data_IF_670753480041
#
_entry.id   IF_670753480041
#
_cell.length_a   1.000
_cell.length_b   1.000
_cell.length_c   1.000
_cell.angle_alpha   90.00
_cell.angle_beta   90.00
_cell.angle_gamma   90.00
#
_symmetry.space_group_name_H-M   'P 1'
#
loop_
_entity.id
_entity.type
_entity.pdbx_description
1 polymer ?
#
# COMPACT_ATOMS: atom_id res chain seq x y z
N UNK A 1 2.70 12.02 -9.00
CA UNK A 1 1.73 13.17 -9.39
C UNK A 1 1.78 12.50 -11.18
N UNK A 2 0.16 12.52 -10.98
CA UNK A 2 -0.75 11.94 -12.25
C UNK A 2 -1.63 12.94 -13.07
N UNK A 3 -1.98 13.87 -13.79
CA UNK A 3 -2.84 14.44 -14.11
C UNK A 3 -3.53 15.67 -13.06
N UNK A 4 -2.89 16.07 -12.61
CA UNK A 4 -2.76 17.33 -11.68
C UNK A 4 -3.17 16.82 -9.82
N UNK A 5 -3.25 15.32 -10.01
CA UNK A 5 -3.35 14.54 -8.70
C UNK A 5 -1.88 14.53 -8.06
N UNK A 6 -1.71 14.75 -6.64
CA UNK A 6 -0.54 14.32 -5.75
C UNK A 6 -1.20 13.21 -4.75
N UNK A 7 -0.23 12.01 -4.81
CA UNK A 7 -0.49 11.31 -3.86
C UNK A 7 0.80 11.04 -2.72
N UNK A 8 0.51 10.58 -1.81
CA UNK A 8 1.49 10.66 -0.87
C UNK A 8 1.38 9.58 0.04
N UNK A 9 2.27 8.48 0.24
CA UNK A 9 1.68 7.66 0.69
C UNK A 9 2.83 7.23 2.36
N UNK A 10 2.41 7.11 3.49
CA UNK A 10 2.42 6.83 4.90
C UNK A 10 2.66 5.09 5.58
N UNK A 11 3.75 4.52 5.27
CA UNK A 11 3.37 2.91 5.92
C UNK A 11 3.79 3.29 7.62
N UNK A 12 3.15 2.16 8.24
CA UNK A 12 2.98 2.30 9.85
C UNK A 12 3.13 0.87 9.92
N UNK A 13 4.34 0.10 10.56
CA UNK A 13 4.51 -1.11 11.24
C UNK A 13 4.21 -0.88 12.50
N UNK A 14 2.65 -2.11 12.63
CA UNK A 14 1.71 -1.90 13.86
C UNK A 14 2.59 -3.30 15.10
N UNK A 15 3.08 -3.97 14.45
CA UNK A 15 3.83 -5.12 15.11
C UNK A 15 3.89 -6.21 14.13
N UNK A 16 3.86 -7.79 15.29
CA UNK A 16 3.75 -8.95 14.06
C UNK A 16 3.48 -9.90 15.75
N UNK A 17 2.90 -10.95 15.15
CA UNK A 17 2.91 -12.07 15.82
C UNK A 17 3.13 -13.00 15.55
N UNK A 18 3.78 -13.97 16.32
CA UNK A 18 3.83 -15.27 16.04
C UNK A 18 2.57 -16.30 15.65
N UNK A 19 2.89 -17.19 14.68
CA UNK A 19 1.97 -18.12 14.22
C UNK A 19 2.38 -19.54 15.28
N UNK A 20 0.98 -20.19 16.41
CA UNK A 20 1.20 -20.45 17.10
C UNK A 20 1.02 -22.15 16.40
N UNK A 21 1.69 -23.04 16.60
CA UNK A 21 1.95 -24.34 16.42
C UNK A 21 2.61 -24.80 14.46
N UNK A 22 2.96 -23.33 13.82
CA UNK A 22 3.85 -23.65 13.28
C UNK A 22 5.36 -23.82 13.06
N UNK A 23 5.89 -24.99 13.29
CA UNK A 23 7.09 -25.20 12.85
C UNK A 23 7.56 -25.09 11.04
N UNK A 24 9.58 -24.18 10.81
CA UNK A 24 9.27 -23.04 11.51
C UNK A 24 8.63 -21.81 11.88
N UNK A 25 9.29 -20.99 12.93
CA UNK A 25 8.11 -20.06 13.59
C UNK A 25 8.23 -19.18 12.31
N UNK A 26 6.97 -18.68 12.50
CA UNK A 26 6.17 -17.91 11.23
C UNK A 26 6.00 -16.72 12.13
N UNK A 27 5.98 -15.46 11.60
CA UNK A 27 5.26 -14.55 11.93
C UNK A 27 4.41 -13.67 11.04
N UNK A 28 3.32 -13.09 11.17
CA UNK A 28 2.25 -12.38 10.76
C UNK A 28 2.78 -11.12 11.13
N UNK A 29 3.10 -9.77 10.64
CA UNK A 29 3.32 -8.63 10.57
C UNK A 29 2.07 -8.10 9.99
N UNK A 30 1.49 -7.07 10.70
CA UNK A 30 0.80 -5.79 10.46
C UNK A 30 0.94 -5.04 10.20
N UNK A 31 0.43 -4.12 8.68
CA UNK A 31 0.86 -2.99 8.55
C UNK A 31 -0.67 -2.12 8.24
N UNK A 32 -0.29 -0.29 8.72
CA UNK A 32 -0.88 0.32 8.10
C UNK A 32 -0.59 1.15 7.36
N UNK A 33 -1.11 1.73 6.32
CA UNK A 33 -1.11 2.69 5.17
C UNK A 33 -2.03 3.82 5.33
N UNK A 34 -1.45 5.11 5.19
CA UNK A 34 -2.35 6.18 4.94
C UNK A 34 -1.82 6.73 3.82
N UNK A 35 -3.05 6.74 3.15
CA UNK A 35 -2.78 7.69 1.53
C UNK A 35 -3.41 8.96 1.62
N UNK A 36 -2.67 9.69 1.20
CA UNK A 36 -3.54 11.60 1.29
C UNK A 36 -3.42 11.44 -0.65
N UNK A 37 -4.31 12.07 -1.13
CA UNK A 37 -4.51 12.28 -2.09
C UNK A 37 -5.16 14.23 -2.03
N UNK A 38 -4.52 14.58 -3.21
CA UNK A 38 -4.75 15.73 -3.35
C UNK A 38 -4.63 16.33 -5.11
N UNK A 39 -6.28 17.04 -5.00
CA UNK A 39 -5.71 17.51 -6.52
C UNK A 39 -5.83 19.36 -6.41
N UNK A 40 -4.35 19.18 -7.37
CA UNK A 40 -3.58 20.90 -7.93
C UNK A 40 -4.29 21.44 -9.04
N UNK A 41 -5.55 20.68 -9.68
CA UNK A 41 -6.00 21.47 -10.61
C UNK A 41 -7.39 21.74 -10.19
N UNK A 42 -8.10 22.89 -11.11
CA UNK A 42 -9.13 22.94 -10.85
C UNK A 42 -10.95 22.65 -11.45
N UNK A 43 -9.78 21.34 -12.04
CA UNK A 43 -10.80 20.25 -12.71
C UNK A 43 -11.46 19.18 -10.95
N UNK A 44 -12.73 19.02 -11.06
CA UNK A 44 -13.43 17.85 -10.41
C UNK A 44 -13.61 16.58 -11.15
N UNK A 45 -12.92 15.74 -10.47
CA UNK A 45 -12.74 14.29 -10.32
C UNK A 45 -12.85 13.48 -9.34
N UNK A 46 -13.59 12.17 -9.68
CA UNK A 46 -14.35 10.93 -8.75
C UNK A 46 -13.36 9.95 -8.58
N UNK A 47 -12.85 9.59 -7.47
CA UNK A 47 -12.52 8.03 -7.14
C UNK A 47 -13.35 6.88 -7.51
N UNK A 48 -13.30 6.35 -8.62
CA UNK A 48 -14.20 5.23 -8.98
C UNK A 48 -13.70 3.81 -8.11
N UNK A 49 -12.30 3.29 -8.38
CA UNK A 49 -11.94 2.56 -8.25
C UNK A 49 -10.29 2.65 -7.64
N UNK A 50 -10.00 1.34 -7.03
CA UNK A 50 -8.39 1.07 -6.45
C UNK A 50 -7.76 -0.14 -7.15
N UNK A 51 -6.67 -0.56 -7.63
CA UNK A 51 -6.07 -1.33 -7.66
C UNK A 51 -4.54 -1.41 -7.15
N UNK A 52 -4.49 -2.23 -6.61
CA UNK A 52 -3.37 -2.72 -5.63
C UNK A 52 -2.38 -3.76 -5.78
N UNK A 53 -1.01 -3.63 -5.61
CA UNK A 53 -0.45 -5.12 -5.63
C UNK A 53 0.61 -4.93 -4.87
N UNK A 54 1.04 -6.12 -4.33
CA UNK A 54 1.85 -6.41 -3.16
C UNK A 54 2.94 -7.48 -3.50
N UNK A 55 4.19 -7.48 -3.67
CA UNK A 55 4.88 -8.18 -3.77
C UNK A 55 5.69 -8.30 -2.80
N UNK A 56 6.10 -10.08 -2.39
CA UNK A 56 6.86 -10.33 -1.37
C UNK A 56 7.91 -10.74 -1.50
N UNK A 57 9.20 -10.91 -0.64
CA UNK A 57 10.57 -11.38 -1.34
C UNK A 57 10.49 -12.80 -1.41
N UNK A 58 9.36 -13.56 -1.22
CA UNK A 58 9.22 -15.17 -1.54
C UNK A 58 8.88 -14.85 -3.25
N UNK A 59 9.01 -14.28 -3.65
CA UNK A 59 8.10 -13.53 -5.52
C UNK A 59 6.64 -13.89 -5.53
N UNK A 60 6.38 -13.72 -4.34
CA UNK A 60 4.36 -14.00 -4.46
C UNK A 60 4.06 -12.31 -4.73
N UNK A 61 3.47 -12.34 -5.88
CA UNK A 61 2.46 -11.62 -6.61
C UNK A 61 0.97 -11.62 -6.11
N UNK A 62 0.34 -10.67 -5.33
CA UNK A 62 -0.84 -10.32 -5.01
C UNK A 62 -1.47 -8.95 -5.30
N UNK A 63 -3.15 -9.08 -6.18
CA UNK A 63 -3.29 -8.19 -6.31
C UNK A 63 -4.78 -7.97 -5.86
N UNK A 64 -5.30 -7.12 -5.58
CA UNK A 64 -6.30 -6.68 -5.08
C UNK A 64 -7.08 -5.33 -5.97
N UNK A 65 -8.33 -5.54 -6.22
CA UNK A 65 -9.02 -4.48 -7.04
C UNK A 65 -10.73 -4.55 -6.25
N UNK A 66 -10.79 -3.53 -6.63
CA UNK A 66 -12.35 -2.60 -5.99
C UNK A 66 -12.79 -1.52 -5.89
N UNK A 67 -14.42 -1.18 -6.18
CA UNK A 67 -14.91 0.14 -6.09
C UNK A 67 -14.56 1.17 -4.80
N UNK A 68 -13.72 2.10 -4.95
CA UNK A 68 -13.54 2.86 -4.26
C UNK A 68 -12.20 3.27 -3.19
N UNK A 69 -12.20 3.68 -2.17
CA UNK A 69 -11.23 2.91 -1.16
C UNK A 69 -12.09 3.28 0.52
N UNK A 70 -12.05 2.42 1.29
CA UNK A 70 -12.76 1.93 2.37
C UNK A 70 -13.96 2.35 2.70
N UNK A 71 -14.80 2.05 1.13
CA UNK A 71 -15.79 2.36 1.59
C UNK A 71 -17.00 3.30 0.92
N UNK A 72 -15.48 4.63 0.29
CA UNK A 72 -16.19 5.74 -0.47
C UNK A 72 -15.87 6.22 -1.69
N UNK A 73 -16.63 6.63 -2.34
CA UNK A 73 -16.10 7.47 -4.01
C UNK A 73 -15.56 9.02 -3.58
N UNK A 74 -14.55 9.36 -2.80
CA UNK A 74 -14.58 10.72 -3.10
C UNK A 74 -14.63 11.34 -4.33
N UNK A 75 -14.95 12.43 -4.34
CA UNK A 75 -15.05 13.86 -4.98
C UNK A 75 -13.83 14.53 -4.46
N UNK A 76 -13.13 15.03 -5.28
CA UNK A 76 -11.70 16.01 -5.17
C UNK A 76 -12.17 16.86 -6.44
N UNK A 77 -12.50 18.61 -5.98
CA UNK A 77 -12.71 19.81 -6.45
C UNK A 77 -12.09 20.85 -5.59
N UNK A 78 -12.33 22.08 -6.16
CA UNK A 78 -11.59 22.95 -5.84
C UNK A 78 -12.04 23.51 -4.34
N UNK A 79 -12.99 22.99 -3.98
CA UNK A 79 -13.58 23.30 -2.78
C UNK A 79 -13.22 22.69 -1.16
N UNK A 80 -13.27 21.21 -2.18
CA UNK A 80 -12.23 20.57 -1.34
C UNK A 80 -11.15 18.95 -2.29
N UNK A 81 -10.09 20.20 -2.45
CA UNK A 81 -8.72 19.37 -2.82
C UNK A 81 -8.42 18.11 -2.53
N UNK A 82 -8.34 17.74 -0.92
CA UNK A 82 -7.99 16.92 0.11
C UNK A 82 -8.87 15.83 0.15
N UNK A 83 -8.21 14.50 -0.05
CA UNK A 83 -9.03 13.59 0.75
C UNK A 83 -8.14 12.89 1.72
N UNK A 84 -8.21 12.23 2.46
CA UNK A 84 -7.20 11.26 3.59
C UNK A 84 -8.01 9.98 3.55
N UNK A 85 -7.24 8.60 3.57
CA UNK A 85 -7.96 7.74 4.04
C UNK A 85 -6.68 6.78 4.80
N UNK A 86 -6.77 6.00 5.83
CA UNK A 86 -6.26 4.80 6.24
C UNK A 86 -6.69 3.60 5.93
N UNK A 87 -5.44 2.35 5.71
CA UNK A 87 -6.38 1.26 5.90
C UNK A 87 -5.00 0.19 6.42
N UNK A 88 -4.96 -1.39 6.34
CA UNK A 88 -4.17 -2.20 6.71
C UNK A 88 -3.63 -2.77 5.91
N UNK A 89 -2.62 -3.93 5.91
CA UNK A 89 -2.17 -5.08 5.08
C UNK A 89 -1.99 -6.10 6.07
N UNK A 90 -1.71 -7.41 5.65
CA UNK A 90 -1.30 -8.32 7.04
C UNK A 90 -0.11 -9.00 5.14
N UNK A 91 1.36 -8.85 6.01
CA UNK A 91 2.34 -9.92 5.11
C UNK A 91 2.95 -10.70 6.03
N UNK A 92 2.75 -12.03 5.69
CA UNK A 92 3.48 -13.04 6.06
C UNK A 92 5.00 -13.55 6.31
N UNK A 93 5.77 -11.85 5.14
CA UNK A 93 7.38 -11.58 5.14
C UNK A 93 7.99 -10.67 5.45
N UNK A 94 9.36 -10.38 6.19
CA UNK A 94 9.76 -9.59 6.76
C UNK A 94 10.01 -8.33 5.62
N UNK A 95 9.52 -8.19 4.73
CA UNK A 95 9.98 -7.05 3.55
C UNK A 95 9.17 -7.93 2.12
N UNK A 96 8.37 -6.57 2.18
CA UNK A 96 6.92 -6.33 1.03
C UNK A 96 7.68 -5.05 0.48
N UNK A 97 7.05 -5.03 -0.76
CA UNK A 97 6.81 -4.16 -1.73
C UNK A 97 5.03 -3.72 -2.02
N UNK A 98 4.62 -2.68 -1.73
CA UNK A 98 3.29 -2.45 -2.38
C UNK A 98 3.03 -1.25 -3.60
N UNK A 99 2.46 -1.20 -4.00
CA UNK A 99 2.09 -0.31 -5.47
C UNK A 99 0.60 -0.63 -5.85
N UNK A 100 0.17 0.47 -6.42
CA UNK A 100 -1.21 0.63 -7.01
C UNK A 100 -1.15 1.83 -8.25
N UNK A 101 -2.84 1.68 -8.41
CA UNK A 101 -3.43 2.80 -8.99
C UNK A 101 -5.08 3.04 -8.22
N UNK A 102 -5.13 4.32 -8.28
CA UNK A 102 -6.80 4.86 -8.28
C UNK A 102 -7.25 5.08 -9.70
N UNK A 103 -8.37 4.90 -10.40
CA UNK A 103 -8.84 5.29 -11.35
C UNK A 103 -10.20 6.37 -10.74
N UNK A 104 -9.77 7.29 -11.57
CA UNK A 104 -10.75 9.08 -11.34
C UNK A 104 -11.59 9.07 -12.83
N UNK A 105 -13.13 9.15 -12.79
CA UNK A 105 -13.32 9.77 -13.36
C UNK A 105 -13.98 11.17 -13.56
N UNK A 106 -14.00 12.14 -14.81
CA UNK A 106 -14.38 13.10 -14.45
C UNK A 106 -16.00 13.85 -14.76
N UNK A 107 -16.34 14.65 -15.01
CA UNK A 107 -17.77 14.81 -15.22
C UNK A 107 -17.81 14.62 -16.32
N UNK A 108 -17.28 14.67 -17.48
CA UNK A 108 -17.61 14.14 -18.84
C UNK A 108 -17.54 12.56 -18.97
N UNK A 109 -17.52 11.98 -17.86
CA UNK A 109 -17.36 10.32 -17.93
C UNK A 109 -15.87 9.80 -18.39
N UNK A 110 -14.89 10.50 -19.22
CA UNK A 110 -13.75 9.97 -18.70
C UNK A 110 -12.85 9.77 -17.88
N UNK A 111 -12.01 8.63 -18.20
CA UNK A 111 -11.30 7.87 -16.89
C UNK A 111 -9.69 8.40 -16.83
N UNK A 112 -8.90 8.52 -15.82
CA UNK A 112 -7.20 7.95 -15.79
C UNK A 112 -6.96 7.41 -14.74
N UNK A 113 -6.23 6.91 -14.58
CA UNK A 113 -5.65 6.41 -13.85
C UNK A 113 -4.40 7.20 -12.76
N UNK A 114 -4.14 7.64 -11.88
CA UNK A 114 -3.39 7.87 -10.72
C UNK A 114 -2.76 7.20 -9.93
N UNK A 115 -1.08 7.01 -10.26
CA UNK A 115 -0.45 6.16 -9.47
C UNK A 115 -0.26 6.61 -8.26
N UNK A 116 -0.47 5.18 -7.41
CA UNK A 116 0.47 5.34 -5.88
C UNK A 116 2.03 4.48 -5.94
N UNK A 117 2.59 5.68 -6.15
CA UNK A 117 4.35 5.01 -6.61
C UNK A 117 4.30 3.50 -5.07
N UNK A 118 5.61 3.07 -6.13
CA UNK A 118 6.12 1.94 -5.05
C UNK A 118 6.76 2.28 -3.12
N UNK A 119 6.10 1.51 -2.65
CA UNK A 119 6.64 1.86 -0.74
C UNK A 119 7.12 0.23 -0.36
N UNK A 120 8.57 0.29 0.61
CA UNK A 120 8.27 -0.72 1.51
C UNK A 120 8.01 -0.60 2.55
N UNK A 121 7.55 -2.37 2.78
CA UNK A 121 6.65 -2.72 4.14
C UNK A 121 8.00 -3.29 4.59
N UNK A 122 9.04 -3.10 5.74
CA UNK A 122 9.91 -3.25 6.17
C UNK A 122 9.80 -3.18 7.63
N UNK A 123 9.85 -4.64 7.97
CA UNK A 123 10.34 -4.92 9.84
C UNK A 123 11.86 -4.85 10.30
N UNK A 124 11.85 -3.56 10.07
CA UNK A 124 13.76 -3.04 10.74
C UNK A 124 14.15 -4.35 11.74
N UNK A 125 13.63 -4.74 12.34
CA UNK A 125 13.70 -5.22 13.79
C UNK A 125 14.47 -6.84 13.40
N UNK A 126 13.77 -7.55 12.13
CA UNK A 126 14.33 -8.28 11.57
C UNK A 126 15.31 -8.25 11.38
N UNK A 127 16.28 -7.09 10.95
CA UNK A 127 18.01 -7.27 10.55
C UNK A 127 18.20 -7.12 11.53
N UNK A 128 17.84 -6.07 12.77
CA UNK A 128 18.65 -5.10 13.51
C UNK A 128 18.73 -6.36 14.81
N UNK A 129 18.42 -7.94 14.66
CA UNK A 129 18.40 -8.88 15.93
C UNK A 129 19.73 -9.57 15.42
N UNK A 130 21.16 -9.64 16.22
CA UNK A 130 22.08 -10.61 16.05
C UNK A 130 21.46 -12.19 16.23
N UNK A 131 21.59 -13.38 15.11
CA UNK A 131 21.24 -14.31 15.66
C UNK A 131 20.52 -14.82 13.92
N UNK A 132 20.78 -14.96 12.75
CA UNK A 132 21.22 -15.73 12.23
C UNK A 132 22.26 -15.51 10.90
N UNK A 133 23.69 -15.63 10.85
CA UNK A 133 24.19 -15.63 9.86
C UNK A 133 23.99 -16.69 9.26
N UNK A 134 23.65 -17.15 7.85
CA UNK A 134 23.53 -18.19 7.16
C UNK A 134 25.11 -19.07 7.73
N UNK A 135 25.21 -20.16 8.07
CA UNK A 135 26.07 -21.01 8.16
C UNK A 135 26.99 -21.29 6.70
N UNK A 136 28.04 -20.48 6.63
CA UNK A 136 28.12 -20.88 5.07
C UNK A 136 28.94 -22.07 5.21
N UNK A 137 28.54 -23.09 4.31
CA UNK A 137 29.16 -24.71 4.58
C UNK A 137 30.58 -24.78 3.59
N UNK A 138 31.05 -24.79 5.02
CA UNK A 138 33.06 -24.91 5.19
C UNK A 138 33.01 -26.80 3.98
N UNK A 139 33.43 -26.53 2.99
CA UNK A 139 33.92 -27.48 1.90
C UNK A 139 34.21 -29.01 2.61
#
# INVERSE_FOLDING_TARGET
MTEGIRTTTVPFFMGRRLVVGERPEKYIRYWRYLIRLENLSSERVQLRERFWKVFSITGSLESVRGKGVVGMQPILAEDSPIFQYHSHVQVPVPWAHMWGSLRFERPNGSSFDVKIPSFPLCDRAYWSGNGNKPKEKVK
#
